data_IF_452991449312
#
_entry.id   IF_452991449312
#
_cell.length_a   1.000
_cell.length_b   1.000
_cell.length_c   1.000
_cell.angle_alpha   90.00
_cell.angle_beta   90.00
_cell.angle_gamma   90.00
#
_symmetry.space_group_name_H-M   'P 1'
#
loop_
_entity.id
_entity.type
_entity.pdbx_description
1 polymer ?
#
# COMPACT_ATOMS: atom_id res chain seq x y z
N UNK A 1 25.00 -8.38 32.64
CA UNK A 1 25.56 -8.03 30.93
C UNK A 1 26.69 -7.93 30.84
N UNK A 2 27.28 -8.27 29.88
CA UNK A 2 28.50 -8.08 29.95
C UNK A 2 28.90 -7.29 29.03
N UNK A 3 29.34 -5.83 29.58
CA UNK A 3 29.42 -4.76 28.71
C UNK A 3 30.51 -4.66 27.95
N UNK A 4 30.12 -4.09 26.31
CA UNK A 4 31.10 -4.03 25.45
C UNK A 4 32.11 -2.92 25.60
N UNK A 5 33.06 -2.36 26.11
CA UNK A 5 33.89 -1.35 25.90
C UNK A 5 34.04 -1.08 24.86
N UNK A 6 33.79 -0.31 23.89
CA UNK A 6 34.28 -0.05 22.66
C UNK A 6 34.78 1.49 22.70
N UNK A 7 36.19 1.52 22.52
CA UNK A 7 37.02 2.36 22.62
C UNK A 7 36.68 3.05 20.78
N UNK A 8 36.74 3.95 20.75
CA UNK A 8 36.61 5.16 19.49
C UNK A 8 37.88 5.29 18.64
N UNK A 9 38.84 5.20 19.61
CA UNK A 9 40.29 5.87 18.91
C UNK A 9 41.20 4.45 19.53
N UNK A 10 41.70 3.27 18.78
CA UNK A 10 42.70 2.01 18.70
C UNK A 10 43.30 2.18 17.95
N UNK A 11 44.75 3.28 17.81
CA UNK A 11 45.93 3.47 16.95
C UNK A 11 46.67 3.81 17.72
N UNK A 12 48.18 2.84 17.35
CA UNK A 12 49.27 3.35 17.76
C UNK A 12 50.01 4.21 16.48
N UNK A 13 50.47 5.19 16.65
CA UNK A 13 50.91 6.34 15.90
C UNK A 13 51.90 7.20 16.16
N UNK A 14 52.83 7.23 15.19
CA UNK A 14 54.77 7.76 15.37
C UNK A 14 53.98 9.18 15.07
N UNK A 15 54.07 10.36 15.53
CA UNK A 15 53.57 12.15 15.63
C UNK A 15 54.39 12.65 14.16
N UNK A 16 56.25 11.80 14.25
CA UNK A 16 56.93 12.17 13.50
C UNK A 16 56.91 12.44 12.58
N UNK A 17 56.00 11.29 12.12
CA UNK A 17 55.78 10.73 10.59
C UNK A 17 54.18 10.89 10.62
N UNK A 18 53.71 10.84 11.28
CA UNK A 18 52.01 10.42 11.43
C UNK A 18 52.00 9.13 10.82
N UNK A 19 52.29 7.99 10.75
CA UNK A 19 52.21 6.64 10.45
C UNK A 19 52.21 5.86 12.09
N UNK A 20 51.27 4.84 11.58
CA UNK A 20 50.73 3.47 12.10
C UNK A 20 51.64 2.97 12.62
N UNK A 21 52.21 2.78 13.55
CA UNK A 21 53.44 1.76 14.46
C UNK A 21 52.89 0.60 14.66
N UNK A 22 53.13 -0.76 13.64
CA UNK A 22 52.67 -2.46 14.08
C UNK A 22 53.15 -2.70 15.38
N UNK A 23 52.97 -4.09 15.95
CA UNK A 23 53.29 -4.66 16.56
C UNK A 23 54.25 -3.76 18.18
N UNK A 24 53.42 -2.48 18.14
CA UNK A 24 53.87 -1.42 19.47
C UNK A 24 53.49 -1.90 21.10
N UNK A 25 54.16 -1.79 21.83
CA UNK A 25 53.01 -2.06 23.43
C UNK A 25 52.71 -0.94 23.24
N UNK A 26 51.70 -1.07 23.95
CA UNK A 26 49.95 -0.35 24.57
C UNK A 26 50.29 -0.11 26.11
N UNK A 27 50.20 0.65 26.87
CA UNK A 27 49.86 0.48 28.40
C UNK A 27 47.96 1.08 28.52
N UNK A 28 47.24 1.08 28.45
CA UNK A 28 46.22 1.52 29.25
C UNK A 28 46.06 2.08 30.47
N UNK A 29 45.64 4.11 30.99
CA UNK A 29 45.41 4.42 31.91
C UNK A 29 43.83 5.08 32.26
N UNK A 30 43.67 5.67 33.23
CA UNK A 30 42.46 5.67 33.66
C UNK A 30 42.59 7.20 33.23
N UNK A 31 41.52 8.13 32.21
CA UNK A 31 41.62 9.74 31.82
C UNK A 31 42.08 10.23 33.59
N UNK A 32 41.22 10.15 34.21
CA UNK A 32 41.86 10.88 35.42
C UNK A 32 43.24 10.79 37.02
N UNK A 33 44.00 9.53 35.73
CA UNK A 33 45.24 9.17 36.17
C UNK A 33 45.99 10.62 35.74
N UNK A 34 46.25 11.35 36.21
CA UNK A 34 47.81 12.38 35.69
C UNK A 34 48.80 11.95 36.05
N UNK A 35 49.28 10.87 37.02
CA UNK A 35 50.93 10.19 37.10
C UNK A 35 51.10 9.91 35.73
N UNK A 36 49.91 8.56 35.17
CA UNK A 36 50.50 7.86 34.05
C UNK A 36 51.22 6.27 35.00
N UNK A 37 51.04 6.22 36.24
CA UNK A 37 51.99 5.34 36.90
C UNK A 37 51.51 3.74 36.78
N UNK A 38 50.14 4.05 36.60
CA UNK A 38 49.73 2.36 37.51
C UNK A 38 49.30 1.88 36.25
N UNK A 39 49.16 1.50 35.36
CA UNK A 39 48.56 0.93 34.39
C UNK A 39 47.08 -0.02 34.51
N UNK A 40 46.12 0.37 33.96
CA UNK A 40 44.66 -0.78 33.86
C UNK A 40 44.77 -2.13 33.34
N UNK A 41 44.28 -2.88 34.58
CA UNK A 41 44.68 -4.49 34.01
C UNK A 41 43.37 -4.53 32.44
N UNK A 42 43.90 -4.74 31.49
CA UNK A 42 43.18 -5.27 30.00
C UNK A 42 42.80 -6.41 30.23
N UNK A 43 41.37 -6.74 29.70
CA UNK A 43 40.79 -8.12 29.58
C UNK A 43 40.32 -8.49 27.97
N UNK A 44 40.40 -9.82 26.97
CA UNK A 44 39.85 -9.96 26.20
C UNK A 44 37.78 -9.52 26.56
N UNK A 45 37.79 -9.15 24.98
CA UNK A 45 36.01 -8.73 25.68
C UNK A 45 35.25 -9.39 25.76
N UNK A 46 35.62 -11.24 25.12
CA UNK A 46 35.05 -12.06 24.39
C UNK A 46 34.98 -13.68 25.96
N UNK A 47 36.24 -13.49 26.25
CA UNK A 47 36.65 -14.42 27.20
C UNK A 47 36.68 -14.11 28.37
N UNK A 48 36.76 -13.10 28.72
CA UNK A 48 37.45 -12.15 30.18
C UNK A 48 38.61 -12.33 30.81
N UNK A 49 39.67 -13.08 29.73
CA UNK A 49 41.05 -13.03 29.87
C UNK A 49 41.82 -12.39 30.12
N UNK A 50 42.26 -11.94 31.14
CA UNK A 50 43.53 -10.95 31.66
C UNK A 50 44.69 -10.87 29.89
N UNK A 51 44.88 -9.53 29.53
CA UNK A 51 45.82 -9.48 28.63
C UNK A 51 46.85 -8.81 28.95
N UNK A 52 48.35 -9.96 29.19
CA UNK A 52 49.47 -8.66 30.08
C UNK A 52 50.14 -7.63 29.55
N UNK A 53 49.99 -7.77 28.16
CA UNK A 53 50.60 -6.88 27.12
C UNK A 53 49.70 -6.98 25.70
N UNK A 54 48.85 -5.59 25.91
CA UNK A 54 48.48 -5.15 24.93
C UNK A 54 49.27 -4.51 23.62
N UNK A 55 48.84 -5.05 22.34
CA UNK A 55 49.94 -4.86 21.17
C UNK A 55 49.33 -4.51 20.17
N UNK A 56 49.25 -3.21 19.32
CA UNK A 56 48.59 -3.36 17.78
C UNK A 56 49.23 -4.44 17.22
N UNK A 57 47.91 -4.25 15.83
CA UNK A 57 48.63 -5.36 15.15
C UNK A 57 49.51 -4.84 14.14
N UNK A 58 49.75 -5.74 12.87
CA UNK A 58 50.08 -5.09 11.66
C UNK A 58 49.79 -3.76 10.91
N UNK A 59 48.72 -3.40 11.56
CA UNK A 59 48.52 -2.12 10.65
C UNK A 59 48.54 -0.89 11.96
N UNK A 60 48.79 -1.20 12.98
CA UNK A 60 48.98 -0.52 14.13
C UNK A 60 47.67 -0.41 14.77
N UNK A 61 46.47 -1.15 14.59
CA UNK A 61 45.44 -1.01 14.90
C UNK A 61 45.53 -1.81 16.40
N UNK A 62 45.00 -1.35 17.38
CA UNK A 62 44.50 -2.30 18.93
C UNK A 62 43.45 -2.77 18.94
N UNK A 63 43.53 -4.01 19.66
CA UNK A 63 42.06 -4.36 19.25
C UNK A 63 40.93 -4.67 20.74
N UNK A 64 39.69 -4.88 20.11
CA UNK A 64 38.49 -3.97 21.07
C UNK A 64 39.45 -4.97 22.49
N UNK A 65 39.06 -3.92 23.38
CA UNK A 65 39.55 -4.45 24.59
C UNK A 65 38.33 -3.89 25.71
N UNK A 66 38.48 -5.14 27.15
CA UNK A 66 37.93 -4.26 28.20
C UNK A 66 38.84 -4.07 29.55
N UNK A 67 38.69 -2.78 30.19
CA UNK A 67 39.47 -2.58 31.01
C UNK A 67 38.60 -2.56 32.37
N UNK A 68 39.51 -2.77 33.60
CA UNK A 68 39.47 -3.25 35.18
C UNK A 68 38.28 -1.65 35.82
N UNK A 69 37.77 -1.71 36.39
CA UNK A 69 36.74 -0.64 37.02
C UNK A 69 35.80 0.17 35.82
N UNK A 70 35.48 -0.57 34.49
CA UNK A 70 34.99 0.43 33.30
C UNK A 70 35.07 1.59 33.22
N UNK A 71 36.51 2.38 33.16
CA UNK A 71 36.04 3.72 32.98
C UNK A 71 35.98 4.45 31.47
N UNK A 72 34.83 5.65 32.16
CA UNK A 72 34.14 6.53 30.81
C UNK A 72 35.13 6.71 30.07
N UNK A 73 36.34 6.94 30.46
CA UNK A 73 37.37 7.44 29.03
C UNK A 73 39.04 7.00 29.51
N UNK A 74 39.96 6.32 28.83
CA UNK A 74 41.19 5.63 29.18
C UNK A 74 42.18 6.69 28.14
N UNK A 75 43.56 6.25 28.22
CA UNK A 75 44.31 7.04 27.76
C UNK A 75 45.25 5.99 27.50
N UNK A 76 45.44 5.35 25.89
CA UNK A 76 46.33 4.59 25.25
C UNK A 76 47.59 5.32 25.37
N UNK A 77 48.63 4.69 25.99
CA UNK A 77 49.88 5.26 26.27
C UNK A 77 50.86 4.41 24.92
N UNK A 78 51.71 4.59 24.55
CA UNK A 78 52.98 4.23 23.44
C UNK A 78 53.95 4.24 23.53
N UNK A 79 54.74 4.59 24.21
CA UNK A 79 56.04 4.86 24.33
C UNK A 79 55.66 6.48 24.68
N UNK A 80 56.53 7.75 24.45
CA UNK A 80 55.95 8.95 24.50
C UNK A 80 54.86 9.57 24.28
N UNK A 81 53.81 8.52 23.48
CA UNK A 81 52.91 8.79 23.03
C UNK A 81 51.64 8.48 23.92
N UNK A 82 50.55 9.22 23.94
CA UNK A 82 49.48 9.41 24.91
C UNK A 82 47.96 9.66 23.57
N UNK A 83 46.97 8.81 23.35
CA UNK A 83 45.76 8.82 23.04
C UNK A 83 44.59 8.72 23.75
N UNK A 84 43.78 9.84 23.79
CA UNK A 84 42.69 9.81 24.63
C UNK A 84 41.34 8.67 23.78
N UNK A 85 41.24 7.52 24.55
CA UNK A 85 39.69 7.29 23.94
C UNK A 85 38.54 7.33 24.77
N UNK A 86 37.48 7.49 24.31
CA UNK A 86 36.05 7.29 24.93
C UNK A 86 35.67 6.01 25.13
N UNK A 87 35.10 5.30 26.09
CA UNK A 87 34.24 4.50 25.81
C UNK A 87 33.26 4.55 25.15
N UNK A 88 32.69 3.62 24.39
CA UNK A 88 30.86 4.17 23.82
C UNK A 88 29.82 4.23 25.14
N UNK A 89 30.11 3.95 25.77
CA UNK A 89 29.58 3.66 27.27
C UNK A 89 29.46 5.47 27.71
N UNK A 90 30.87 5.81 27.88
CA UNK A 90 31.41 7.28 27.79
C UNK A 90 30.70 8.29 27.34
N UNK A 91 30.38 8.05 25.83
CA UNK A 91 29.69 9.03 24.68
C UNK A 91 27.98 9.13 24.84
N UNK A 92 27.71 8.12 25.26
CA UNK A 92 26.43 7.78 26.01
C UNK A 92 25.64 8.40 26.52
N UNK A 93 26.33 8.48 27.93
CA UNK A 93 26.46 9.25 29.15
C UNK A 93 26.64 10.99 29.02
N UNK A 94 27.76 11.08 27.83
CA UNK A 94 27.96 12.54 28.04
C UNK A 94 27.02 13.13 27.14
N UNK A 95 25.71 12.40 26.52
CA UNK A 95 24.70 12.77 25.59
C UNK A 95 23.25 12.57 26.65
N UNK A 96 23.23 12.30 27.43
CA UNK A 96 22.57 11.76 28.17
C UNK A 96 21.55 10.59 28.09
N UNK A 97 22.08 9.89 27.73
CA UNK A 97 21.36 8.36 26.88
C UNK A 97 21.87 7.55 28.71
N UNK A 98 20.68 6.67 29.31
CA UNK A 98 20.92 5.78 30.05
C UNK A 98 20.66 4.45 29.80
N UNK A 99 20.96 3.51 29.69
CA UNK A 99 20.44 2.07 29.38
C UNK A 99 18.96 1.99 29.34
N UNK A 100 18.03 2.73 30.08
CA UNK A 100 16.64 2.60 30.13
C UNK A 100 16.29 3.67 29.45
N UNK A 101 16.63 4.26 28.76
CA UNK A 101 16.60 5.61 27.71
C UNK A 101 16.73 4.82 26.60
N UNK A 102 17.60 4.18 26.38
CA UNK A 102 18.95 3.68 25.27
C UNK A 102 17.09 2.07 25.01
N UNK A 103 16.85 1.20 26.04
CA UNK A 103 15.84 0.37 25.64
C UNK A 103 14.73 1.07 25.30
N UNK A 104 14.02 2.51 25.82
CA UNK A 104 13.26 2.63 25.30
C UNK A 104 12.95 3.59 23.56
N UNK A 105 14.29 3.82 23.60
CA UNK A 105 14.95 4.80 22.45
C UNK A 105 14.93 3.52 21.09
N UNK A 106 15.08 2.21 21.23
CA UNK A 106 14.86 1.37 20.14
C UNK A 106 13.70 0.55 19.89
N UNK A 107 13.07 0.67 20.72
CA UNK A 107 11.55 0.43 21.30
C UNK A 107 10.55 1.28 20.57
N UNK A 108 10.92 2.54 20.79
CA UNK A 108 10.03 3.59 19.85
C UNK A 108 10.01 3.48 18.26
N UNK A 109 11.04 2.68 17.51
CA UNK A 109 10.77 2.70 16.60
C UNK A 109 10.60 1.54 15.54
N UNK A 110 10.28 0.70 16.56
CA UNK A 110 9.40 -0.40 16.47
C UNK A 110 8.15 -0.52 16.80
N UNK A 111 7.76 -0.01 17.54
CA UNK A 111 6.28 0.85 17.85
C UNK A 111 6.08 1.20 16.88
N UNK A 112 6.11 2.26 15.97
CA UNK A 112 5.85 3.11 15.09
C UNK A 112 5.89 2.68 13.84
N UNK A 113 6.75 1.73 13.48
CA UNK A 113 6.51 0.26 12.49
C UNK A 113 5.29 -0.53 12.52
N UNK A 114 5.08 -0.66 14.07
CA UNK A 114 4.08 -1.79 14.13
C UNK A 114 2.80 -1.18 13.77
N UNK A 115 2.67 0.09 14.35
CA UNK A 115 1.54 1.05 13.80
C UNK A 115 1.16 1.72 12.66
N UNK A 116 2.41 1.83 11.73
CA UNK A 116 2.32 1.64 10.44
C UNK A 116 2.02 1.03 9.55
N UNK A 117 2.19 -0.36 10.07
CA UNK A 117 1.70 -1.99 9.32
C UNK A 117 0.51 -1.74 9.53
N UNK A 118 -0.24 -1.74 11.00
CA UNK A 118 -1.76 -1.94 11.13
C UNK A 118 -2.35 -0.99 10.16
N UNK A 119 -1.98 0.63 10.15
CA UNK A 119 -2.68 1.56 9.50
C UNK A 119 -2.41 1.14 7.89
N UNK A 120 -1.42 0.35 7.02
CA UNK A 120 -1.75 -0.06 6.06
C UNK A 120 -2.38 -0.87 5.54
N UNK A 121 -2.56 -1.81 6.98
CA UNK A 121 -4.02 -2.99 6.55
C UNK A 121 -5.00 -2.48 6.34
N UNK A 122 -5.57 -1.73 7.55
CA UNK A 122 -6.77 -1.18 7.56
C UNK A 122 -7.18 -0.36 5.88
N UNK A 123 -5.94 0.36 5.45
CA UNK A 123 -6.36 0.90 4.10
C UNK A 123 -6.35 0.12 3.15
N UNK A 124 -5.73 -1.12 3.50
CA UNK A 124 -5.87 -2.05 2.36
C UNK A 124 -7.68 -2.78 2.41
N UNK A 125 -8.15 -3.09 3.55
CA UNK A 125 -9.34 -3.68 3.87
C UNK A 125 -10.19 -2.56 3.05
N UNK A 126 -9.79 -1.01 2.87
CA UNK A 126 -11.02 -0.12 3.30
C UNK A 126 -10.86 -0.03 1.32
N UNK A 127 -10.01 -0.74 0.66
CA UNK A 127 -9.70 -0.56 -0.44
C UNK A 127 -10.43 -1.20 -1.25
N UNK A 128 -10.18 -2.50 -0.81
CA UNK A 128 -10.94 -3.87 -0.88
C UNK A 128 -12.17 -3.75 -1.09
N UNK A 129 -13.19 -3.15 0.14
CA UNK A 129 -14.45 -3.18 0.31
C UNK A 129 -14.88 -1.95 -0.70
N UNK A 130 -14.35 -1.01 -1.18
CA UNK A 130 -14.46 -0.29 -1.83
C UNK A 130 -14.59 -1.23 -3.74
N UNK A 131 -13.87 -1.41 -3.97
CA UNK A 131 -13.49 -2.83 -4.96
C UNK A 131 -14.66 -3.28 -5.04
N UNK A 132 -14.89 -4.05 -4.13
CA UNK A 132 -16.30 -5.20 -4.28
C UNK A 132 -17.53 -4.30 -4.16
N UNK A 133 -17.77 -3.09 -3.57
CA UNK A 133 -19.19 -1.92 -4.23
C UNK A 133 -19.21 -1.49 -5.31
N UNK A 134 -17.89 -1.08 -5.50
CA UNK A 134 -17.65 -0.77 -7.66
C UNK A 134 -18.33 -2.10 -8.38
N UNK A 135 -17.93 -3.49 -7.95
CA UNK A 135 -18.47 -4.12 -8.92
C UNK A 135 -19.64 -4.65 -8.30
N UNK A 136 -20.42 -4.79 -7.39
CA UNK A 136 -21.96 -4.63 -7.00
C UNK A 136 -22.78 -3.63 -7.72
N UNK A 137 -22.06 -2.16 -8.10
CA UNK A 137 -23.39 -1.08 -8.51
C UNK A 137 -22.41 -1.07 -9.99
N UNK A 138 -21.44 -1.83 -10.38
CA UNK A 138 -22.07 -2.02 -12.03
C UNK A 138 -22.12 -3.24 -12.47
N UNK A 139 -22.36 -4.70 -11.67
CA UNK A 139 -23.65 -5.60 -12.25
C UNK A 139 -25.25 -4.91 -12.02
N UNK A 140 -25.28 -4.28 -10.67
CA UNK A 140 -26.81 -3.64 -10.39
C UNK A 140 -27.03 -2.63 -11.98
N UNK A 141 -25.76 -1.91 -12.15
CA UNK A 141 -26.04 -0.99 -13.74
C UNK A 141 -26.46 -1.70 -15.18
N UNK A 142 -25.34 -3.20 -15.06
CA UNK A 142 -26.17 -3.81 -16.30
C UNK A 142 -27.52 -5.00 -16.15
N UNK A 143 -27.59 -5.23 -15.59
CA UNK A 143 -29.44 -5.59 -15.02
C UNK A 143 -30.44 -4.35 -15.37
N UNK A 144 -30.30 -3.31 -14.54
CA UNK A 144 -31.19 -2.06 -15.09
C UNK A 144 -31.02 -2.13 -16.73
N UNK A 145 -29.47 -1.79 -17.35
CA UNK A 145 -29.70 -1.68 -18.76
C UNK A 145 -30.62 -2.70 -19.55
N UNK A 146 -30.21 -4.27 -18.95
CA UNK A 146 -30.91 -5.13 -19.77
C UNK A 146 -32.46 -5.42 -19.56
N UNK A 147 -33.15 -4.91 -18.74
CA UNK A 147 -34.17 -4.77 -18.26
C UNK A 147 -34.97 -3.48 -18.92
N UNK A 148 -34.11 -2.51 -19.10
CA UNK A 148 -34.52 -1.20 -20.15
C UNK A 148 -34.55 -1.93 -21.68
N UNK A 149 -33.60 -2.53 -21.91
CA UNK A 149 -33.76 -3.20 -23.44
C UNK A 149 -34.94 -3.94 -23.93
N UNK A 150 -35.29 -5.06 -22.70
CA UNK A 150 -36.05 -5.57 -22.50
C UNK A 150 -38.01 -5.00 -23.02
N UNK A 151 -37.97 -4.02 -21.65
CA UNK A 151 -38.94 -2.88 -22.07
C UNK A 151 -39.12 -2.73 -23.33
N UNK A 152 -38.00 -1.99 -24.09
CA UNK A 152 -38.19 -1.53 -25.36
C UNK A 152 -39.20 -2.19 -26.25
N UNK A 153 -37.87 -2.97 -26.37
CA UNK A 153 -38.43 -4.42 -27.20
C UNK A 153 -40.04 -4.22 -26.85
N UNK A 154 -40.22 -4.68 -25.73
CA UNK A 154 -41.62 -4.93 -25.50
C UNK A 154 -43.04 -3.91 -26.13
N UNK A 155 -42.14 -2.71 -26.06
CA UNK A 155 -43.08 -1.41 -26.24
C UNK A 155 -42.99 -1.32 -28.24
N UNK A 156 -41.98 -1.77 -28.59
CA UNK A 156 -41.92 -1.69 -29.86
C UNK A 156 -42.75 -2.96 -30.53
N UNK A 157 -43.16 -4.23 -30.30
CA UNK A 157 -43.90 -5.08 -30.39
C UNK A 157 -45.14 -5.03 -30.10
N UNK A 158 -45.50 -4.16 -29.04
CA UNK A 158 -47.00 -3.50 -28.47
C UNK A 158 -47.45 -2.63 -29.68
N UNK A 159 -46.55 -1.50 -30.52
CA UNK A 159 -46.99 -0.31 -31.24
C UNK A 159 -47.24 -1.80 -32.81
N UNK A 160 -46.26 -2.47 -33.09
CA UNK A 160 -46.38 -3.24 -34.44
C UNK A 160 -47.85 -3.96 -34.57
N UNK A 161 -48.17 -4.07 -32.99
CA UNK A 161 -49.11 -5.03 -32.49
C UNK A 161 -50.84 -4.29 -33.49
N UNK A 162 -50.61 -2.74 -32.67
CA UNK A 162 -51.12 -1.69 -32.93
C UNK A 162 -52.16 -1.37 -34.32
N UNK A 163 -50.68 -1.21 -34.98
CA UNK A 163 -50.59 -1.11 -36.52
C UNK A 163 -51.28 -1.89 -37.06
N UNK A 164 -51.17 -3.13 -37.11
CA UNK A 164 -51.27 -4.32 -37.38
C UNK A 164 -53.13 -4.60 -37.10
N UNK A 165 -53.47 -4.06 -36.25
CA UNK A 165 -54.86 -4.24 -35.49
C UNK A 165 -55.70 -2.99 -35.96
N UNK A 166 -55.19 -1.76 -36.23
CA UNK A 166 -55.35 -0.66 -37.38
C UNK A 166 -55.52 -0.48 -38.34
N UNK A 167 -54.91 -1.80 -38.96
CA UNK A 167 -55.05 -1.91 -40.63
C UNK A 167 -56.03 -2.66 -40.62
N UNK A 168 -56.65 -3.85 -39.92
CA UNK A 168 -57.34 -4.55 -39.63
C UNK A 168 -59.09 -3.57 -39.85
N UNK A 169 -58.60 -2.93 -38.95
CA UNK A 169 -60.07 -1.80 -38.91
C UNK A 169 -60.30 -1.10 -40.29
N UNK A 170 -59.39 -0.32 -40.61
CA UNK A 170 -59.25 0.01 -42.00
C UNK A 170 -60.09 -1.31 -43.37
N UNK A 171 -59.19 -1.60 -43.11
CA UNK A 171 -59.73 -2.98 -43.99
C UNK A 171 -61.28 -2.93 -43.57
N UNK A 172 -61.76 -3.36 -42.41
CA UNK A 172 -63.33 -3.89 -42.28
C UNK A 172 -64.09 -3.07 -42.29
N UNK A 173 -63.73 -1.83 -41.98
CA UNK A 173 -64.44 -0.27 -42.19
C UNK A 173 -65.35 -0.02 -43.38
N UNK A 174 -64.23 -0.35 -44.51
CA UNK A 174 -64.79 0.36 -45.98
C UNK A 174 -65.53 -0.84 -46.38
N UNK A 175 -67.66 -0.65 -46.63
CA UNK A 175 -68.08 -1.75 -46.98
C UNK A 175 -67.98 -1.67 -48.81
N UNK A 176 -67.32 -1.01 -49.13
CA UNK A 176 -67.38 -0.98 -50.63
C UNK A 176 -65.58 -0.95 -50.77
N UNK A 177 -64.95 -1.46 -51.97
CA UNK A 177 -63.91 -1.42 -52.63
C UNK A 177 -64.13 -0.99 -54.18
N UNK A 178 -64.05 0.23 -54.65
CA UNK A 178 -63.42 -0.26 -56.30
C UNK A 178 -62.77 -1.34 -57.08
N UNK A 179 -63.59 -2.08 -57.80
CA UNK A 179 -62.27 -3.27 -58.37
C UNK A 179 -61.43 -3.23 -59.38
N UNK A 180 -60.49 -2.80 -59.33
CA UNK A 180 -59.09 -2.44 -59.56
C UNK A 180 -58.91 -3.13 -61.16
N UNK A 181 -59.57 -4.01 -61.55
CA UNK A 181 -59.59 -4.59 -62.92
C UNK A 181 -60.61 -3.89 -63.52
N UNK A 182 -61.59 -3.21 -63.00
CA UNK A 182 -62.63 -2.77 -63.87
C UNK A 182 -63.21 -1.32 -62.73
N UNK A 183 -63.20 -0.11 -63.26
CA UNK A 183 -62.73 0.99 -62.56
C UNK A 183 -64.31 1.75 -62.81
N UNK A 184 -65.18 1.78 -61.75
CA UNK A 184 -66.43 1.97 -61.71
C UNK A 184 -67.71 1.23 -61.37
N UNK A 185 -67.28 -0.49 -61.17
CA UNK A 185 -67.97 -1.04 -60.17
C UNK A 185 -67.43 -1.55 -58.96
N UNK A 186 -67.90 -1.31 -58.24
CA UNK A 186 -67.64 -1.42 -56.44
C UNK A 186 -68.27 -3.38 -56.19
N UNK A 187 -66.94 -3.88 -55.69
CA UNK A 187 -67.05 -5.00 -54.55
C UNK A 187 -67.81 -4.49 -53.52
N UNK A 188 -68.66 -5.35 -53.03
CA UNK A 188 -69.03 -5.48 -51.53
C UNK A 188 -68.04 -6.35 -50.69
N UNK A 189 -67.05 -5.60 -49.89
CA UNK A 189 -66.12 -6.81 -49.17
C UNK A 189 -66.98 -6.80 -47.76
N UNK A 190 -67.91 -6.06 -47.07
CA UNK A 190 -68.76 -6.28 -45.98
C UNK A 190 -70.26 -6.44 -46.12
N UNK A 191 -70.53 -7.18 -46.53
CA UNK A 191 -72.30 -7.07 -46.63
C UNK A 191 -73.13 -6.99 -45.30
N UNK A 192 -72.61 -7.02 -44.40
CA UNK A 192 -73.19 -7.03 -43.27
C UNK A 192 -72.96 -5.17 -42.70
N UNK A 193 -72.47 -4.69 -42.89
CA UNK A 193 -71.85 -3.07 -43.16
C UNK A 193 -73.15 -2.44 -44.17
N UNK A 194 -73.71 -2.63 -44.91
CA UNK A 194 -74.74 -2.35 -45.60
C UNK A 194 -75.90 -2.75 -45.49
N UNK A 195 -77.31 -1.39 -45.70
CA UNK A 195 -78.12 -1.89 -45.42
C UNK A 195 -79.36 -1.60 -46.84
N UNK A 196 -79.68 -2.66 -47.17
CA UNK A 196 -80.63 -2.87 -48.56
C UNK A 196 -81.44 -1.58 -48.20
N UNK A 197 -81.81 -0.51 -49.59
CA UNK A 197 -82.78 0.24 -49.30
C UNK A 197 -84.46 -0.22 -49.26
N UNK A 198 -84.72 -0.29 -48.91
CA UNK A 198 -86.44 -1.20 -48.40
C UNK A 198 -86.73 -0.16 -49.81
N UNK A 199 -87.17 0.60 -49.88
CA UNK A 199 -87.48 1.65 -51.47
C UNK A 199 -87.05 1.43 -52.34
N UNK A 200 -85.60 1.25 -52.68
CA UNK A 200 -85.18 0.57 -53.99
C UNK A 200 -84.31 -1.09 -53.95
N UNK A 201 -84.87 -1.94 -53.94
CA UNK A 201 -84.37 -3.12 -54.18
C UNK A 201 -83.07 -3.44 -54.68
N UNK A 202 -82.13 -4.01 -54.24
CA UNK A 202 -80.58 -3.67 -55.32
C UNK A 202 -79.93 -2.96 -54.72
N UNK A 203 -80.29 -1.82 -54.38
CA UNK A 203 -79.71 -0.13 -53.52
C UNK A 203 -79.18 -0.68 -52.66
N UNK A 204 -77.94 -0.46 -52.41
CA UNK A 204 -77.13 -0.40 -50.39
C UNK A 204 -76.88 0.62 -50.41
N UNK A 205 -77.22 1.35 -49.00
CA UNK A 205 -76.82 2.20 -48.19
C UNK A 205 -75.68 1.66 -47.92
N UNK A 206 -74.88 2.62 -47.11
CA UNK A 206 -73.81 2.49 -46.42
C UNK A 206 -74.17 3.13 -44.78
N UNK A 207 -74.75 1.99 -44.39
CA UNK A 207 -75.38 1.95 -42.94
C UNK A 207 -74.66 2.57 -41.88
N UNK A 208 -73.66 3.23 -41.83
CA UNK A 208 -72.57 3.89 -41.21
C UNK A 208 -73.47 5.51 -39.93
N UNK A 209 -73.90 4.90 -38.82
CA UNK A 209 -73.59 5.83 -37.66
C UNK A 209 -72.61 5.52 -36.95
#
# INVERSE_FOLDING_TARGET
>A
MAVEDLYSAQVAVDPENDTLIADAPVQVFAKNDMSRETPLRVFEPASGVEIPVLRSNRYGIIQQIRVEGDPAAVVFKSGPYEVEAQSKFGVLFEFGLTPENLAAAIAAPEAAAAAGAAQATVAAGHAAEASTQRAAAAIAAAEASSAAGAAAAAAADAAAARDVLQALADAAGAPLAEDPDDPGTFVILNPAALTEDPAEPGTFLNGGS
#
